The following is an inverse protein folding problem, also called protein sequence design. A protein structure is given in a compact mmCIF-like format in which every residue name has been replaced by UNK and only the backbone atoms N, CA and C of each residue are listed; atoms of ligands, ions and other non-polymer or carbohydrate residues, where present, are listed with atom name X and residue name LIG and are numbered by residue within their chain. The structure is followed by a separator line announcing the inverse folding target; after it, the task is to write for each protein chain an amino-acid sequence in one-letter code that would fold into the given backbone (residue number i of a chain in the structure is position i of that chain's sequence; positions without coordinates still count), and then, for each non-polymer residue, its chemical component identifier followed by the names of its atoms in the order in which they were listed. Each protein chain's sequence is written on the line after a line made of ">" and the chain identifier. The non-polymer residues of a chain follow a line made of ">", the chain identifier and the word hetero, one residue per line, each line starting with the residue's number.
data_IF_253678125587
#
_entry.id   IF_253678125587
#
_cell.length_a   1.000
_cell.length_b   1.000
_cell.length_c   1.000
_cell.angle_alpha   90.00
_cell.angle_beta   90.00
_cell.angle_gamma   90.00
#
_symmetry.space_group_name_H-M   'P 1'
#
loop_
_entity.id
_entity.type
_entity.pdbx_description
1 polymer ?
#
# COMPACT_ATOMS: atom_id res chain seq x y z
N UNK A 1 -17.06 -2.91 10.44
CA UNK A 1 -15.80 -2.86 11.27
C UNK A 1 -14.98 -1.85 10.36
N UNK A 2 -14.06 -0.76 10.90
CA UNK A 2 -13.62 -0.23 9.73
C UNK A 2 -12.41 -0.87 9.08
N UNK A 3 -12.50 -1.37 8.09
CA UNK A 3 -11.43 -2.28 7.14
C UNK A 3 -9.71 -1.78 7.91
N UNK A 4 -9.22 -0.14 7.92
CA UNK A 4 -7.84 0.68 8.23
C UNK A 4 -7.52 0.08 9.24
N UNK A 5 -8.55 0.15 10.26
CA UNK A 5 -8.73 -0.20 12.22
C UNK A 5 -7.94 -1.72 12.55
N UNK A 6 -8.70 -2.45 11.82
CA UNK A 6 -8.41 -3.79 11.67
C UNK A 6 -7.26 -4.24 11.08
N UNK A 7 -6.41 -3.73 9.60
CA UNK A 7 -5.13 -3.17 9.33
C UNK A 7 -4.08 -3.00 10.79
N UNK A 8 -4.65 -2.35 10.99
CA UNK A 8 -3.83 -1.33 11.75
C UNK A 8 -3.51 -2.09 13.38
N UNK A 9 -4.94 -2.68 13.40
CA UNK A 9 -4.79 -3.88 14.99
C UNK A 9 -3.63 -4.69 14.68
N UNK A 10 -3.88 -5.42 13.72
CA UNK A 10 -3.26 -6.89 13.05
C UNK A 10 -1.93 -6.47 12.88
N UNK A 11 -1.18 -5.59 12.22
CA UNK A 11 -0.37 -5.56 11.67
C UNK A 11 0.80 -4.34 11.68
N UNK A 12 0.76 -3.52 12.89
CA UNK A 12 1.30 -2.08 13.39
C UNK A 12 2.56 -3.12 14.22
N UNK A 13 2.60 -3.86 14.25
CA UNK A 13 4.43 -4.66 14.73
C UNK A 13 4.88 -5.21 14.06
N UNK A 14 4.54 -5.79 12.64
CA UNK A 14 5.17 -6.42 11.29
C UNK A 14 6.53 -5.65 11.01
N UNK A 15 7.83 -6.49 11.20
CA UNK A 15 9.14 -6.41 10.95
C UNK A 15 9.18 -5.12 9.64
N UNK A 16 8.24 -5.57 8.55
CA UNK A 16 8.71 -5.05 7.37
C UNK A 16 7.14 -5.20 6.44
N UNK A 17 6.55 -4.26 5.82
CA UNK A 17 5.92 -3.98 5.12
C UNK A 17 5.68 -3.88 3.36
N UNK A 18 5.70 -4.77 2.35
CA UNK A 18 5.58 -4.45 1.20
C UNK A 18 4.79 -4.11 0.43
N UNK A 19 4.81 -2.90 -0.02
CA UNK A 19 3.18 -2.14 -0.44
C UNK A 19 3.90 -2.15 -2.38
N UNK A 20 2.71 -2.57 -2.88
CA UNK A 20 2.34 -2.99 -4.66
C UNK A 20 1.45 -2.07 -4.97
N UNK A 21 2.02 -1.76 -6.40
CA UNK A 21 0.67 -1.05 -7.23
C UNK A 21 1.37 -0.52 -8.44
N UNK A 22 0.47 -0.38 -9.70
CA UNK A 22 1.17 -0.77 -11.23
C UNK A 22 0.57 0.90 -11.50
N UNK A 23 1.09 0.82 -13.45
CA UNK A 23 0.79 2.24 -13.95
C UNK A 23 0.46 3.51 -12.68
N UNK A 24 -0.53 3.86 -12.62
CA UNK A 24 -0.74 5.70 -11.86
C UNK A 24 -0.63 4.96 -10.66
N UNK A 25 -1.02 3.73 -9.93
CA UNK A 25 -0.87 3.56 -8.83
C UNK A 25 0.17 3.13 -7.83
N UNK A 26 1.35 3.01 -8.67
CA UNK A 26 2.47 2.79 -8.17
C UNK A 26 3.27 4.48 -7.58
N UNK A 27 2.95 5.54 -7.87
CA UNK A 27 3.06 6.57 -7.25
C UNK A 27 2.81 6.59 -5.87
N UNK A 28 1.44 5.81 -5.61
CA UNK A 28 1.18 6.02 -4.42
C UNK A 28 1.37 4.94 -3.84
N UNK A 29 1.86 3.93 -4.00
CA UNK A 29 2.87 2.67 -3.83
C UNK A 29 4.35 3.95 -2.77
N UNK A 30 4.63 3.76 -3.63
CA UNK A 30 5.59 5.21 -3.41
C UNK A 30 5.32 6.03 -1.82
N UNK A 31 4.38 7.04 -2.06
CA UNK A 31 4.06 7.68 -1.11
C UNK A 31 3.77 7.58 -0.03
N UNK A 32 2.75 6.32 0.52
CA UNK A 32 2.47 6.04 0.94
C UNK A 32 3.59 4.84 1.59
N UNK A 33 4.48 4.21 1.43
CA UNK A 33 5.67 4.10 1.92
C UNK A 33 6.76 4.82 2.23
N UNK A 34 6.78 5.55 1.58
CA UNK A 34 7.96 6.74 1.99
C UNK A 34 7.90 7.89 2.98
N UNK A 35 6.13 8.44 2.40
CA UNK A 35 5.92 9.75 2.83
C UNK A 35 5.08 9.01 4.36
N UNK A 36 3.84 8.31 4.42
CA UNK A 36 3.53 7.63 5.03
C UNK A 36 4.00 6.92 5.91
N UNK A 37 4.59 6.14 6.09
CA UNK A 37 4.99 4.99 6.74
C UNK A 37 6.50 5.41 7.27
N UNK A 38 7.35 5.43 6.63
CA UNK A 38 8.76 5.30 6.67
C UNK A 38 8.84 6.94 7.50
N UNK A 39 8.82 8.12 6.94
CA UNK A 39 8.52 9.48 7.53
C UNK A 39 7.64 9.72 8.58
N UNK A 40 6.18 9.09 8.55
CA UNK A 40 5.41 9.07 9.73
C UNK A 40 5.12 8.54 10.50
N UNK A 41 5.76 7.37 10.03
CA UNK A 41 5.43 6.42 11.27
C UNK A 41 6.12 5.73 11.78
N UNK A 42 7.99 5.98 11.04
CA UNK A 42 8.89 5.28 11.31
C UNK A 42 9.10 3.60 11.17
N UNK A 43 7.99 3.27 10.43
CA UNK A 43 7.74 1.95 9.72
C UNK A 43 8.74 1.28 8.83
N UNK A 44 9.12 0.24 9.01
CA UNK A 44 10.25 -0.59 8.19
C UNK A 44 9.57 -0.75 6.91
N UNK A 45 9.55 -0.73 5.45
CA UNK A 45 8.83 -0.46 4.72
C UNK A 45 9.25 -0.48 3.12
N UNK A 46 9.31 -1.18 2.32
CA UNK A 46 9.39 -0.99 1.08
C UNK A 46 8.53 -1.27 0.15
N UNK A 47 8.68 -0.20 -1.58
CA UNK A 47 7.61 -0.25 -2.63
C UNK A 47 7.99 -0.85 -3.88
N UNK A 48 7.05 -1.68 -4.45
CA UNK A 48 7.66 -1.92 -5.92
C UNK A 48 6.40 -2.21 -6.58
N UNK A 49 6.94 -1.91 -8.44
CA UNK A 49 5.86 -2.03 -9.28
C UNK A 49 5.53 -3.74 -8.85
N UNK A 50 4.15 -4.09 -9.48
CA UNK A 50 3.48 -5.16 -9.23
C UNK A 50 3.90 -6.19 -10.57
N UNK A 51 4.54 -5.40 -11.68
CA UNK A 51 5.08 -6.00 -13.09
C UNK A 51 6.54 -6.42 -12.50
N UNK A 52 7.34 -5.78 -11.71
CA UNK A 52 8.61 -6.13 -11.19
C UNK A 52 8.58 -7.53 -10.06
N UNK A 53 7.23 -7.19 -9.02
CA UNK A 53 7.45 -8.04 -8.23
C UNK A 53 7.89 -9.59 -8.67
N UNK A 54 7.45 -10.07 -10.08
CA UNK A 54 7.88 -11.64 -10.57
C UNK A 54 9.36 -11.29 -11.09
N UNK A 55 10.28 -10.73 -11.08
CA UNK A 55 11.33 -10.18 -11.36
C UNK A 55 12.21 -10.63 -10.22
N UNK A 56 11.98 -10.99 -9.05
CA UNK A 56 12.29 -11.34 -7.98
C UNK A 56 12.32 -11.32 -6.57
N UNK A 57 11.44 -10.53 -6.36
CA UNK A 57 10.76 -10.08 -4.85
C UNK A 57 9.58 -11.14 -4.97
N UNK A 58 9.19 -11.82 -5.58
CA UNK A 58 7.99 -12.71 -5.03
C UNK A 58 8.73 -13.94 -4.75
N UNK A 59 9.95 -14.39 -4.70
CA UNK A 59 10.59 -15.42 -3.90
C UNK A 59 10.72 -15.53 -2.79
N UNK A 60 10.51 -13.83 -1.95
CA UNK A 60 10.22 -14.01 -0.72
C UNK A 60 9.37 -13.92 -0.14
N UNK A 61 8.09 -14.23 -1.12
CA UNK A 61 7.06 -14.48 -0.50
C UNK A 61 6.80 -15.82 0.27
N UNK A 62 6.24 -16.08 1.47
CA UNK A 62 5.78 -16.47 2.26
C UNK A 62 4.56 -16.21 3.56
N UNK A 63 4.59 -16.99 4.34
CA UNK A 63 3.37 -16.79 5.20
C UNK A 63 3.84 -15.49 6.44
N UNK A 64 5.32 -15.49 6.56
CA UNK A 64 5.32 -14.56 7.14
C UNK A 64 5.63 -13.20 6.86
N UNK A 65 5.39 -12.60 6.05
CA UNK A 65 6.08 -11.59 5.14
C UNK A 65 4.56 -10.93 4.83
N UNK A 66 4.26 -9.43 5.32
CA UNK A 66 3.30 -8.60 5.11
C UNK A 66 3.82 -8.07 3.38
N UNK A 67 2.63 -8.10 2.98
CA UNK A 67 2.21 -7.23 1.67
C UNK A 67 0.94 -6.14 1.56
N UNK A 68 0.68 -5.06 1.16
CA UNK A 68 0.02 -4.44 0.60
C UNK A 68 -0.32 -3.57 -0.41
N UNK A 69 -1.14 -4.23 -1.38
CA UNK A 69 -1.55 -4.27 -2.66
C UNK A 69 -2.63 -3.33 -3.18
N UNK A 70 -2.07 -2.39 -3.89
CA UNK A 70 -3.02 -0.96 -4.35
C UNK A 70 -3.30 -1.81 -6.03
N UNK A 71 -4.63 -2.48 -6.13
CA UNK A 71 -4.79 -2.95 -7.27
C UNK A 71 -5.77 -2.33 -8.04
N UNK A 72 -5.41 -1.38 -8.77
CA UNK A 72 -6.10 -0.75 -10.13
C UNK A 72 -6.81 -1.19 -11.26
N UNK A 73 -7.78 0.02 -11.14
CA UNK A 73 -8.57 -0.58 -12.22
C UNK A 73 -8.06 0.22 -14.22
N UNK A 74 -8.42 -0.24 -15.01
CA UNK A 74 -7.98 0.53 -15.99
C UNK A 74 -6.53 -0.21 -16.64
N UNK A 75 -5.76 0.24 -17.39
CA UNK A 75 -4.86 -0.78 -18.46
C UNK A 75 -3.83 -1.35 -17.53
N UNK A 76 -3.48 -1.30 -16.12
CA UNK A 76 -2.65 -2.46 -15.51
C UNK A 76 -3.28 -3.24 -14.68
N UNK A 77 -4.51 -3.36 -14.98
CA UNK A 77 -5.50 -4.07 -13.91
C UNK A 77 -5.24 -5.88 -13.81
N UNK A 78 -4.43 -5.79 -15.26
CA UNK A 78 -4.35 -7.11 -15.12
C UNK A 78 -2.89 -7.72 -14.48
N UNK A 79 -1.89 -6.89 -14.18
CA UNK A 79 -0.98 -6.84 -13.83
C UNK A 79 -0.96 -7.25 -12.27
N UNK A 80 -2.34 -6.32 -11.81
CA UNK A 80 -2.39 -6.19 -9.97
C UNK A 80 -2.98 -7.20 -9.81
N UNK A 81 -3.66 -7.86 -10.64
CA UNK A 81 -4.53 -9.30 -10.80
C UNK A 81 -3.79 -10.77 -11.06
N UNK A 82 -2.86 -10.27 -11.47
CA UNK A 82 -1.65 -11.41 -11.05
C UNK A 82 -0.74 -11.57 -9.90
N UNK A 83 -0.32 -10.28 -9.48
CA UNK A 83 0.23 -10.53 -8.23
C UNK A 83 -0.97 -11.11 -7.00
N UNK A 84 -2.04 -10.39 -7.21
CA UNK A 84 -3.12 -10.67 -6.08
C UNK A 84 -3.68 -12.15 -6.13
N UNK A 85 -3.40 -12.85 -7.11
CA UNK A 85 -3.62 -14.37 -7.60
C UNK A 85 -2.50 -15.15 -7.11
N UNK A 86 -0.79 -14.31 -7.01
CA UNK A 86 -0.02 -14.70 -6.20
C UNK A 86 -0.23 -15.35 -4.55
N UNK A 87 -0.37 -13.92 -4.13
CA UNK A 87 -0.36 -14.04 -3.14
C UNK A 87 -1.86 -14.62 -2.17
N UNK A 88 -2.61 -14.45 -3.30
CA UNK A 88 -3.91 -15.33 -2.64
C UNK A 88 -3.93 -16.92 -2.24
N UNK A 89 -2.29 -17.57 -2.87
CA UNK A 89 -1.94 -18.66 -3.26
C UNK A 89 -0.93 -19.38 -1.79
N UNK A 90 0.03 -18.22 -1.86
CA UNK A 90 1.34 -18.50 -1.06
C UNK A 90 1.29 -17.02 0.14
N UNK A 91 0.69 -16.48 0.44
CA UNK A 91 1.09 -15.44 1.44
C UNK A 91 -0.21 -15.78 2.57
N UNK A 92 0.04 -15.04 3.38
CA UNK A 92 -0.70 -15.21 5.01
C UNK A 92 -1.44 -13.90 5.58
N UNK A 93 0.00 -12.78 5.33
CA UNK A 93 -0.37 -11.85 5.65
C UNK A 93 -0.71 -11.03 4.13
N UNK A 94 -1.57 -10.67 4.32
CA UNK A 94 -2.25 -9.22 2.81
C UNK A 94 -3.17 -8.49 3.45
N UNK A 95 -2.92 -7.15 2.70
CA UNK A 95 -4.21 -6.48 2.69
C UNK A 95 -4.14 -6.04 1.09
N UNK A 96 -5.44 -5.92 0.43
CA UNK A 96 -5.54 -5.57 -1.19
C UNK A 96 -6.69 -4.49 -1.02
N UNK A 97 -6.26 -3.42 -1.14
CA UNK A 97 -7.55 -2.73 -2.06
C UNK A 97 -7.46 -2.57 -3.23
N UNK A 98 -9.04 -2.98 -3.83
CA UNK A 98 -9.20 -2.83 -4.87
C UNK A 98 -10.34 -1.79 -5.37
N UNK A 99 -9.07 -0.85 -6.39
CA UNK A 99 -9.78 0.73 -6.84
C UNK A 99 -11.63 0.23 -7.32
N UNK A 100 -11.83 -1.11 -8.02
CA UNK A 100 -13.13 -1.44 -8.35
C UNK A 100 -14.04 -1.46 -7.52
N UNK A 101 -13.97 -2.55 -5.85
CA UNK A 101 -14.92 -2.07 -4.77
C UNK A 101 -14.84 -1.00 -4.20
N UNK A 102 -14.01 -0.10 -4.86
CA UNK A 102 -13.74 1.65 -4.20
C UNK A 102 -14.99 2.41 -4.94
N UNK A 103 -15.21 1.71 -5.92
CA UNK A 103 -16.40 2.16 -7.01
C UNK A 103 -15.77 2.97 -8.47
N UNK A 104 -14.37 2.55 -8.35
CA UNK A 104 -14.27 3.16 -9.91
C UNK A 104 -14.55 2.32 -11.00
N UNK A 105 -15.26 1.64 -10.59
CA UNK A 105 -15.88 0.20 -12.21
C UNK A 105 -16.99 1.18 -12.70
N UNK A 106 -17.09 1.82 -12.18
CA UNK A 106 -18.34 2.94 -12.92
C UNK A 106 -18.06 4.18 -13.48
N UNK A 107 -16.44 4.14 -13.84
CA UNK A 107 -15.89 5.06 -14.45
C UNK A 107 -15.57 4.53 -15.51
N UNK A 108 -16.02 5.99 -16.88
CA UNK A 108 -15.15 5.44 -18.05
C UNK A 108 -13.73 4.76 -18.56
N UNK A 109 -13.52 3.78 -19.31
CA UNK A 109 -12.27 3.25 -19.05
C UNK A 109 -11.21 4.15 -20.26
N UNK A 110 -12.04 5.10 -20.91
CA UNK A 110 -10.98 6.14 -21.18
C UNK A 110 -10.41 7.26 -20.27
N UNK A 111 -10.92 7.87 -19.04
CA UNK A 111 -10.48 8.32 -17.86
C UNK A 111 -10.45 7.51 -17.00
N UNK A 112 -10.67 6.18 -16.31
CA UNK A 112 -10.56 5.60 -14.91
C UNK A 112 -8.93 5.86 -14.66
N UNK A 113 -8.19 5.47 -15.66
CA UNK A 113 -6.80 5.23 -14.83
C UNK A 113 -6.14 6.69 -14.00
N UNK A 114 -6.56 8.12 -14.47
CA UNK A 114 -6.65 8.99 -13.63
C UNK A 114 -7.09 9.17 -11.98
N UNK A 115 -8.02 7.99 -11.80
CA UNK A 115 -8.67 8.33 -10.80
C UNK A 115 -8.13 7.45 -9.59
N UNK A 116 -7.38 6.38 -10.18
CA UNK A 116 -6.45 5.59 -9.58
C UNK A 116 -5.53 5.98 -8.32
N UNK A 117 -4.78 6.86 -8.74
CA UNK A 117 -4.02 7.92 -7.66
C UNK A 117 -4.64 8.57 -6.93
N UNK A 118 -5.52 9.78 -7.11
CA UNK A 118 -6.44 10.44 -6.19
C UNK A 118 -6.88 9.27 -4.98
N UNK A 119 -7.38 8.27 -4.83
CA UNK A 119 -8.04 7.09 -4.39
C UNK A 119 -7.36 6.24 -3.64
N UNK A 120 -5.83 6.10 -4.17
CA UNK A 120 -5.19 5.62 -3.25
C UNK A 120 -4.45 6.19 -2.40
N UNK A 121 -4.46 7.66 -3.09
CA UNK A 121 -3.63 9.21 -1.74
C UNK A 121 -5.03 8.76 -0.50
N UNK A 122 -5.93 9.06 -0.77
CA UNK A 122 -6.82 9.26 0.28
C UNK A 122 -6.98 7.50 1.01
N UNK A 123 -6.85 6.55 0.62
CA UNK A 123 -6.91 5.36 0.98
C UNK A 123 -5.64 5.27 2.06
N UNK A 124 -4.41 5.41 1.80
CA UNK A 124 -3.16 5.96 2.44
C UNK A 124 -3.25 6.54 3.65
N UNK A 125 -4.11 7.88 3.74
CA UNK A 125 -4.16 8.55 4.47
C UNK A 125 -5.28 8.19 5.77
N UNK A 126 -6.35 7.13 5.18
CA UNK A 126 -7.11 6.45 6.14
C UNK A 126 -6.04 5.06 6.96
N UNK A 127 -5.50 4.45 5.99
CA UNK A 127 -4.35 3.70 7.05
C UNK A 127 -3.64 4.65 7.42
N UNK A 128 -2.90 5.44 7.11
CA UNK A 128 -1.77 5.79 7.99
C UNK A 128 -2.21 6.54 9.67
N UNK A 129 -3.36 6.80 9.38
CA UNK A 129 -4.18 7.54 10.31
C UNK A 129 -4.71 6.70 11.44
N UNK A 130 -4.70 5.36 11.23
CA UNK A 130 -5.33 4.44 11.55
C UNK A 130 -4.17 3.58 12.55
N UNK A 131 -2.85 3.69 11.34
CA UNK A 131 -1.73 3.04 12.55
C UNK A 131 -1.22 4.32 13.17
N UNK A 132 -1.68 5.77 13.20
CA UNK A 132 -1.23 6.98 14.05
C UNK A 132 -2.36 6.26 15.47
N UNK A 133 -3.14 6.55 15.07
CA UNK A 133 -4.34 5.71 16.15
C UNK A 133 -4.18 4.87 16.95
N UNK A 134 -3.47 3.71 16.76
CA UNK A 134 -2.76 2.43 16.89
C UNK A 134 -1.48 2.60 17.73
N UNK A 135 -0.72 3.10 17.16
CA UNK A 135 0.81 2.95 18.10
C UNK A 135 0.84 4.22 18.93
N UNK A 136 -0.26 5.66 18.70
CA UNK A 136 0.31 6.65 19.35
C UNK A 136 1.39 7.43 18.87
N UNK A 137 2.14 6.99 17.68
CA UNK A 137 2.87 7.73 17.44
C UNK A 137 2.14 9.34 15.98
N UNK A 138 2.40 10.42 16.62
CA UNK A 138 2.34 11.62 15.77
C UNK A 138 2.97 11.62 14.47
N UNK A 139 1.58 11.70 13.38
CA UNK A 139 2.10 12.01 12.27
C UNK A 139 3.73 12.99 11.88
N UNK A 140 3.14 14.15 12.59
CA UNK A 140 4.05 15.26 12.47
C UNK A 140 5.46 15.38 13.23
N UNK A 141 5.46 14.06 14.17
CA UNK A 141 6.85 13.99 14.78
C UNK A 141 7.96 13.79 13.86
N UNK A 142 9.31 14.02 13.87
CA UNK A 142 10.49 13.97 13.21
C UNK A 142 11.63 13.79 13.68
N UNK A 143 12.11 12.14 13.46
CA UNK A 143 13.60 12.09 14.16
C UNK A 143 14.55 13.18 13.69
N UNK A 144 14.67 13.64 12.46
CA UNK A 144 15.52 13.94 11.72
C UNK A 144 15.54 15.11 10.65
N UNK A 145 14.32 14.84 10.16
CA UNK A 145 14.01 16.35 8.90
C UNK A 145 13.31 17.87 9.64
N UNK A 146 14.28 18.55 9.03
CA UNK A 146 13.54 19.50 10.07
C UNK A 146 14.39 19.88 11.84
N UNK A 147 15.14 18.51 12.46
CA UNK A 147 15.41 18.38 13.35
C UNK A 147 17.07 19.17 13.02
N UNK A 148 17.26 18.14 12.73
CA UNK A 148 19.04 18.56 12.62
C UNK A 148 19.57 18.73 10.65
N UNK A 149 20.42 19.44 10.60
CA UNK A 149 21.48 19.76 9.74
C UNK A 149 21.80 18.54 8.67
N UNK A 150 21.67 18.39 7.25
CA UNK A 150 22.01 16.96 6.45
C UNK A 150 22.12 17.44 4.95
#
# INVERSE_FOLDING_TARGET
>A
QNRTWVFAEKYFEEPFLYIMGSGASYSQAYGFSICSLQEMQWMDCGYLNSAEYFHGPFEVTDEDHLYFLMMSVGKTREIDLRAKAFLDKYAKKYEIIDAAECGLDGIDNACVDYFNAPLFYEMSVLYRTAIQNKTGHPLDMRRYMGVVEY
#
